data_IF_504156307466
#
_entry.id   IF_504156307466
#
_cell.length_a   1.000
_cell.length_b   1.000
_cell.length_c   1.000
_cell.angle_alpha   90.00
_cell.angle_beta   90.00
_cell.angle_gamma   90.00
#
_symmetry.space_group_name_H-M   'P 1'
#
loop_
_entity.id
_entity.type
_entity.pdbx_description
1 polymer ?
#
# COMPACT_ATOMS: atom_id res chain seq x y z
N UNK A 1 5.89 25.06 5.16
CA UNK A 1 4.26 25.54 4.46
C UNK A 1 4.59 24.33 3.06
N UNK A 2 5.29 24.80 2.09
CA UNK A 2 5.97 24.23 0.97
C UNK A 2 6.25 22.10 0.98
N UNK A 3 6.94 22.16 2.16
CA UNK A 3 7.26 20.53 2.23
C UNK A 3 6.01 19.81 2.50
N UNK A 4 5.12 19.94 3.33
CA UNK A 4 3.90 19.14 3.45
C UNK A 4 2.89 18.88 2.07
N UNK A 5 3.11 19.82 1.49
CA UNK A 5 2.36 19.99 0.12
C UNK A 5 3.45 18.66 -0.57
N UNK A 6 4.41 19.25 -0.86
CA UNK A 6 5.14 18.16 -1.54
C UNK A 6 5.48 16.59 -1.32
N UNK A 7 5.04 16.35 0.25
CA UNK A 7 5.25 15.14 0.56
C UNK A 7 3.64 14.89 -0.05
N UNK A 8 2.74 15.36 0.06
CA UNK A 8 1.20 14.87 0.01
C UNK A 8 1.34 14.36 -1.48
N UNK A 9 1.96 15.50 -2.73
CA UNK A 9 2.85 15.43 -4.01
C UNK A 9 2.84 13.74 -3.94
N UNK A 10 3.90 13.37 -3.38
CA UNK A 10 4.76 12.31 -3.29
C UNK A 10 3.86 10.95 -2.70
N UNK A 11 3.28 11.29 -1.94
CA UNK A 11 2.34 10.07 -1.96
C UNK A 11 1.14 9.74 -3.08
N UNK A 12 0.45 10.51 -3.37
CA UNK A 12 -0.30 10.54 -4.72
C UNK A 12 0.76 9.83 -5.95
N UNK A 13 1.83 10.44 -6.48
CA UNK A 13 2.82 9.99 -7.73
C UNK A 13 2.74 8.42 -6.97
N UNK A 14 2.59 7.80 -5.95
CA UNK A 14 3.50 6.67 -5.53
C UNK A 14 2.19 5.85 -6.26
N UNK A 15 1.03 6.26 -5.46
CA UNK A 15 0.06 5.26 -5.91
C UNK A 15 -0.74 5.47 -7.74
N UNK A 16 -0.26 6.35 -8.35
CA UNK A 16 -0.84 6.35 -9.98
C UNK A 16 0.79 5.68 -10.36
N UNK A 17 2.19 5.90 -10.00
CA UNK A 17 2.95 5.00 -10.37
C UNK A 17 2.86 3.48 -10.60
N UNK A 18 1.99 3.26 -9.14
CA UNK A 18 1.43 1.91 -9.05
C UNK A 18 0.26 1.30 -10.01
N UNK A 19 -0.71 1.70 -10.50
CA UNK A 19 -1.75 1.68 -10.91
C UNK A 19 -1.11 1.74 -12.39
N UNK A 20 -0.30 2.40 -12.85
CA UNK A 20 0.66 2.31 -14.50
C UNK A 20 1.14 0.88 -14.82
N UNK A 21 1.93 0.42 -13.44
CA UNK A 21 2.70 -0.37 -13.46
C UNK A 21 1.93 -1.96 -13.87
N UNK A 22 0.73 -1.85 -12.62
CA UNK A 22 -0.35 -3.03 -12.76
C UNK A 22 -0.96 -2.79 -13.88
N UNK A 23 -1.26 -1.61 -14.74
CA UNK A 23 -1.71 -1.63 -15.99
C UNK A 23 -1.22 -2.21 -16.94
N UNK A 24 0.18 -2.02 -17.42
CA UNK A 24 1.01 -2.54 -17.92
C UNK A 24 1.32 -4.10 -18.15
N UNK A 25 1.23 -4.88 -16.82
CA UNK A 25 1.80 -5.91 -16.19
C UNK A 25 0.43 -7.14 -16.12
N UNK A 26 -0.80 -6.41 -16.23
CA UNK A 26 -2.17 -7.03 -16.73
C UNK A 26 -2.42 -6.70 -17.73
N UNK A 27 -2.04 -5.93 -18.78
CA UNK A 27 -2.80 -6.09 -19.74
C UNK A 27 -4.14 -5.16 -19.94
N UNK A 28 -4.34 -4.72 -18.87
CA UNK A 28 -6.02 -3.99 -18.35
C UNK A 28 -6.27 -3.05 -19.71
N UNK A 29 -7.34 -3.17 -20.22
CA UNK A 29 -8.23 -2.11 -21.49
C UNK A 29 -8.02 -0.86 -21.01
N UNK A 30 -7.95 0.33 -21.82
CA UNK A 30 -7.79 0.75 -21.28
C UNK A 30 -9.42 1.59 -20.72
N UNK A 31 -9.07 2.56 -19.77
CA UNK A 31 -10.31 2.81 -19.01
C UNK A 31 -10.93 2.10 -17.93
N UNK A 32 -10.32 0.70 -17.86
CA UNK A 32 -10.43 -0.48 -17.40
C UNK A 32 -10.26 0.45 -15.33
N UNK A 33 -11.13 0.14 -14.63
CA UNK A 33 -10.91 0.68 -13.35
C UNK A 33 -10.19 -0.08 -12.54
N UNK A 34 -9.84 -1.86 -12.81
CA UNK A 34 -9.61 -2.46 -11.77
C UNK A 34 -8.35 -1.83 -11.46
N UNK A 35 -7.38 -1.72 -12.28
CA UNK A 35 -5.81 -1.29 -12.08
C UNK A 35 -5.55 -0.38 -10.75
N UNK A 36 -6.59 0.99 -10.99
CA UNK A 36 -6.90 2.36 -9.73
C UNK A 36 -7.36 1.51 -8.42
N UNK A 37 -8.21 0.57 -8.45
CA UNK A 37 -8.89 0.19 -7.55
C UNK A 37 -7.62 -0.52 -6.95
N UNK A 38 -6.74 -1.76 -7.37
CA UNK A 38 -6.25 -2.45 -6.58
C UNK A 38 -4.94 -1.61 -6.07
N UNK A 39 -4.58 -0.61 -6.89
CA UNK A 39 -3.27 0.15 -6.29
C UNK A 39 -3.67 1.18 -5.45
N UNK A 40 -5.22 1.69 -5.28
CA UNK A 40 -5.79 2.46 -3.99
C UNK A 40 -5.71 1.18 -3.02
N UNK A 41 -6.02 -0.07 -2.96
CA UNK A 41 -5.99 -1.26 -1.68
C UNK A 41 -4.89 -1.32 -1.38
N UNK A 42 -3.54 -1.17 -2.23
CA UNK A 42 -2.25 -1.52 -1.78
C UNK A 42 -1.45 -0.32 -1.24
N UNK A 43 -2.08 0.49 -1.79
CA UNK A 43 -1.50 2.14 -0.86
C UNK A 43 -1.72 2.44 0.18
N UNK A 44 -3.50 1.98 0.15
CA UNK A 44 -3.98 1.95 1.64
C UNK A 44 -3.02 0.94 2.84
N UNK A 45 -2.76 -0.55 2.45
CA UNK A 45 -1.73 -1.03 3.27
C UNK A 45 -0.66 -0.79 3.51
N UNK A 46 -0.07 0.10 2.25
CA UNK A 46 1.46 0.64 2.45
C UNK A 46 1.43 2.11 3.75
N UNK A 47 0.47 2.83 3.52
CA UNK A 47 0.35 3.84 4.07
C UNK A 47 -0.25 3.88 5.31
N UNK A 48 -0.82 2.35 5.90
CA UNK A 48 -1.53 1.96 7.34
C UNK A 48 -0.35 1.43 7.74
N UNK A 49 0.53 0.63 7.34
CA UNK A 49 1.71 0.02 8.37
C UNK A 49 2.76 1.30 8.11
N UNK A 50 3.26 2.08 7.47
CA UNK A 50 3.94 3.12 7.58
C UNK A 50 3.64 4.63 8.10
N UNK A 51 2.38 4.19 8.60
CA UNK A 51 1.81 5.38 9.43
C UNK A 51 1.94 4.72 11.14
N UNK A 52 1.92 3.35 11.16
CA UNK A 52 2.29 2.65 12.49
C UNK A 52 3.62 2.57 12.95
N UNK A 53 4.38 1.78 12.04
CA UNK A 53 5.73 1.94 12.39
C UNK A 53 6.08 3.34 12.53
N UNK A 54 5.85 4.73 11.77
CA UNK A 54 6.27 6.18 12.26
C UNK A 54 5.67 6.19 13.31
N UNK A 55 4.77 6.19 13.76
CA UNK A 55 4.29 6.60 15.20
C UNK A 55 5.07 5.76 16.65
N UNK A 56 5.11 4.96 16.56
CA UNK A 56 6.16 3.64 17.16
C UNK A 56 7.22 4.08 17.39
N UNK A 57 7.95 4.67 16.64
CA UNK A 57 9.16 5.10 16.58
C UNK A 57 9.27 6.38 16.89
N UNK A 58 8.58 7.48 16.25
CA UNK A 58 8.57 8.48 17.32
C UNK A 58 8.38 8.37 18.47
N UNK A 59 7.41 7.53 19.33
CA UNK A 59 7.12 7.10 20.58
C UNK A 59 8.48 6.46 21.26
N UNK A 60 9.80 6.30 20.63
CA UNK A 60 10.86 5.95 21.09
C UNK A 60 10.93 4.07 21.60
N UNK A 61 10.20 3.06 21.08
CA UNK A 61 9.67 1.99 21.09
C UNK A 61 10.32 1.46 20.09
N UNK A 62 11.28 0.16 20.76
CA UNK A 62 12.15 -0.88 20.67
C UNK A 62 11.81 -1.69 19.14
N UNK A 63 12.55 -1.63 17.69
CA UNK A 63 12.36 -1.74 16.44
C UNK A 63 11.70 -3.33 16.42
N UNK A 64 12.15 -4.21 17.03
CA UNK A 64 11.58 -5.63 17.69
C UNK A 64 9.98 -6.16 17.82
N UNK A 65 10.28 -4.26 19.08
CA UNK A 65 8.47 -4.63 19.39
C UNK A 65 7.99 -4.30 17.97
N UNK A 66 7.95 -3.24 17.24
CA UNK A 66 6.95 -2.13 16.69
C UNK A 66 7.31 -3.64 15.23
N UNK A 67 8.21 -4.00 14.84
CA UNK A 67 8.34 -5.23 13.81
C UNK A 67 6.94 -6.09 13.99
N UNK A 68 7.37 -7.11 15.20
CA UNK A 68 5.73 -7.79 15.58
C UNK A 68 5.25 -7.38 15.32
N UNK A 69 4.27 -5.92 16.24
CA UNK A 69 3.36 -5.93 16.10
C UNK A 69 2.60 -5.64 14.87
N UNK A 70 3.51 -4.57 14.13
CA UNK A 70 3.13 -4.53 12.62
C UNK A 70 3.09 -5.54 11.79
N UNK A 71 3.49 -6.47 12.12
CA UNK A 71 3.63 -7.60 11.52
C UNK A 71 2.26 -7.95 11.89
N UNK A 72 1.34 -8.47 12.98
CA UNK A 72 0.10 -8.80 13.33
C UNK A 72 -0.66 -7.89 13.05
N UNK A 73 -0.59 -6.79 12.86
CA UNK A 73 -1.45 -5.88 11.98
C UNK A 73 -1.22 -6.03 10.79
N UNK A 74 -0.48 -6.12 9.78
CA UNK A 74 -0.99 -6.65 8.63
C UNK A 74 -1.10 -7.81 8.17
N UNK A 75 -1.03 -9.13 8.98
CA UNK A 75 -2.24 -9.86 8.77
C UNK A 75 -3.46 -9.58 8.93
N UNK A 76 -4.24 -8.65 10.10
CA UNK A 76 -5.45 -8.31 10.27
C UNK A 76 -5.82 -7.19 8.93
N UNK A 77 -5.21 -6.73 7.97
CA UNK A 77 -5.42 -6.08 7.70
C UNK A 77 -5.28 -6.59 6.29
N UNK A 78 -5.07 -7.80 6.18
CA UNK A 78 -5.07 -8.91 4.95
C UNK A 78 -6.63 -9.56 4.75
N UNK A 79 -6.51 -9.76 6.02
CA UNK A 79 -8.04 -10.18 6.37
C UNK A 79 -9.24 -9.45 5.90
N UNK A 80 -9.14 -8.12 5.61
CA UNK A 80 -9.79 -6.91 5.31
C UNK A 80 -10.17 -7.47 3.72
N UNK A 81 -9.00 -8.08 3.09
CA UNK A 81 -8.98 -8.30 1.48
C UNK A 81 -9.20 -9.49 1.14
N UNK A 82 -10.32 -9.43 0.03
CA UNK A 82 -11.10 -9.98 -0.88
C UNK A 82 -10.08 -11.07 -1.38
N UNK A 83 -10.10 -12.21 -2.07
CA UNK A 83 -9.23 -13.15 -2.41
C UNK A 83 -9.38 -12.31 -4.03
N UNK A 84 -9.77 -11.58 -4.56
CA UNK A 84 -9.56 -11.05 -5.88
C UNK A 84 -8.50 -10.00 -6.03
N UNK A 85 -8.43 -9.47 -4.48
CA UNK A 85 -7.20 -8.40 -4.47
C UNK A 85 -6.17 -9.24 -4.01
N UNK A 86 -5.80 -10.34 -2.87
CA UNK A 86 -4.62 -11.04 -2.48
C UNK A 86 -4.27 -11.66 -4.00
N UNK A 87 -4.60 -12.30 -4.75
CA UNK A 87 -4.65 -12.61 -5.79
C UNK A 87 -4.05 -12.03 -7.69
N UNK A 88 -4.77 -10.39 -7.04
CA UNK A 88 -4.20 -9.92 -8.28
C UNK A 88 -3.58 -9.53 -9.08
N UNK A 89 -3.05 -9.62 -9.89
CA UNK A 89 -1.17 -9.81 -10.78
C UNK A 89 -0.15 -10.46 -10.52
N UNK A 90 -1.10 -12.05 -9.92
CA UNK A 90 0.34 -12.87 -9.04
C UNK A 90 0.50 -13.89 -9.81
N UNK A 91 1.24 -13.95 -10.42
CA UNK A 91 1.78 -15.14 -11.64
C UNK A 91 2.45 -16.44 -11.09
N UNK A 92 1.51 -17.14 -11.63
CA UNK A 92 1.81 -19.04 -10.75
C UNK A 92 2.77 -19.34 -11.71
N UNK A 93 3.99 -19.64 -10.71
CA UNK A 93 5.56 -19.79 -10.80
C UNK A 93 5.45 -21.58 -10.78
#
# INVERSE_FOLDING_TARGET
PTLRSRLWSIQQEVQENLETTLREETGAAPGDPLPALIAGQINWLHQTVMGSIGREMVAGRKPDEVSRETLALLDDMEELLSDKVLNYAVRDH
#
